data_IF_947358585425
#
_entry.id   IF_947358585425
#
_cell.length_a   1.000
_cell.length_b   1.000
_cell.length_c   1.000
_cell.angle_alpha   90.00
_cell.angle_beta   90.00
_cell.angle_gamma   90.00
#
_symmetry.space_group_name_H-M   'P 1'
#
loop_
_entity.id
_entity.type
_entity.pdbx_description
1 polymer ?
#
# COMPACT_ATOMS: atom_id res chain seq x y z
N UNK A 1 3.03 -10.69 4.69
CA UNK A 1 2.44 -11.17 5.99
C UNK A 1 1.00 -11.48 5.78
N UNK A 2 0.50 -12.27 6.01
CA UNK A 2 -0.95 -12.92 6.09
C UNK A 2 -1.33 -12.26 7.22
N UNK A 3 -2.39 -10.82 7.19
CA UNK A 3 -3.43 -10.51 7.84
C UNK A 3 -3.99 -11.70 8.78
N UNK A 4 -3.80 -11.47 10.11
CA UNK A 4 -4.80 -12.56 10.74
C UNK A 4 -6.49 -12.82 10.66
N UNK A 5 -7.00 -13.68 10.19
CA UNK A 5 -7.98 -13.47 9.78
C UNK A 5 -8.96 -13.44 10.97
N UNK A 6 -9.60 -12.28 10.93
CA UNK A 6 -10.82 -12.08 12.23
C UNK A 6 -11.47 -13.30 12.95
N UNK A 7 -12.03 -13.16 13.91
CA UNK A 7 -12.45 -14.12 14.29
C UNK A 7 -14.03 -14.12 13.75
N UNK A 8 -14.23 -15.46 12.89
CA UNK A 8 -15.83 -15.03 12.69
C UNK A 8 -16.68 -14.97 13.42
N UNK A 9 -17.19 -15.40 13.98
CA UNK A 9 -17.66 -14.97 15.83
C UNK A 9 -17.76 -13.73 15.71
N UNK A 10 -16.88 -12.73 15.40
CA UNK A 10 -16.77 -11.52 16.56
C UNK A 10 -17.83 -11.05 15.36
N UNK A 11 -18.50 -11.10 14.22
CA UNK A 11 -19.35 -10.19 13.37
C UNK A 11 -21.11 -10.79 13.46
N UNK A 12 -21.38 -12.25 13.59
CA UNK A 12 -22.46 -12.59 13.50
C UNK A 12 -23.33 -12.61 12.20
N UNK A 13 -22.66 -12.16 11.46
CA UNK A 13 -22.46 -11.81 9.69
C UNK A 13 -23.49 -13.68 8.90
N UNK A 14 -23.36 -14.38 9.80
CA UNK A 14 -24.02 -15.69 9.45
C UNK A 14 -26.09 -16.12 9.59
N UNK A 15 -26.55 -14.92 10.67
CA UNK A 15 -27.41 -15.09 11.36
C UNK A 15 -28.19 -13.28 10.66
N UNK A 16 -27.64 -12.45 10.04
CA UNK A 16 -28.17 -11.08 9.84
C UNK A 16 -27.88 -10.61 8.43
N UNK A 17 -28.12 -9.86 7.76
CA UNK A 17 -27.75 -8.64 6.11
C UNK A 17 -26.73 -8.14 7.07
N UNK A 18 -25.89 -7.28 5.94
CA UNK A 18 -24.81 -6.75 6.53
C UNK A 18 -25.45 -5.40 6.10
N UNK A 19 -25.15 -4.18 7.04
CA UNK A 19 -25.55 -3.05 7.39
C UNK A 19 -24.39 -2.23 7.21
N UNK A 20 -24.34 -0.52 7.27
CA UNK A 20 -23.40 0.57 6.84
C UNK A 20 -22.78 0.25 8.47
N UNK A 21 -22.18 0.14 9.28
CA UNK A 21 -21.24 -0.32 10.23
C UNK A 21 -20.12 -1.56 9.76
N UNK A 22 -20.81 -2.46 9.11
CA UNK A 22 -20.01 -3.21 8.52
C UNK A 22 -18.97 -3.40 7.26
N UNK A 23 -19.07 -2.03 6.95
CA UNK A 23 -17.95 -1.45 6.06
C UNK A 23 -17.05 -0.28 7.06
N UNK A 24 -16.99 -0.18 8.26
CA UNK A 24 -16.49 0.52 8.85
C UNK A 24 -15.67 -0.78 9.47
N UNK A 25 -15.90 -1.83 9.87
CA UNK A 25 -15.81 -3.16 10.16
C UNK A 25 -14.44 -3.75 9.16
N UNK A 26 -14.87 -3.66 8.16
CA UNK A 26 -13.93 -3.81 6.50
C UNK A 26 -12.94 -3.05 6.32
N UNK A 27 -13.60 -2.08 6.78
CA UNK A 27 -12.41 -0.84 6.40
C UNK A 27 -11.12 -0.80 8.03
N UNK A 28 -11.30 -0.95 8.98
CA UNK A 28 -10.55 -1.24 10.04
C UNK A 28 -9.50 -2.62 10.08
N UNK A 29 -10.74 -3.74 9.54
CA UNK A 29 -9.83 -4.99 9.48
C UNK A 29 -9.12 -4.83 8.51
N UNK A 30 -9.25 -4.69 7.09
CA UNK A 30 -7.92 -4.36 5.96
C UNK A 30 -7.47 -3.13 5.97
N UNK A 31 -7.28 -2.06 7.08
CA UNK A 31 -6.61 -1.15 7.10
C UNK A 31 -6.51 -0.08 5.84
N UNK A 32 -7.39 0.09 5.41
CA UNK A 32 -7.54 0.57 4.30
C UNK A 32 -8.38 2.02 4.42
N UNK A 33 -8.06 2.75 2.97
CA UNK A 33 -8.53 4.25 3.30
C UNK A 33 -9.67 4.27 3.21
N UNK A 34 -10.82 5.05 3.00
CA UNK A 34 -12.04 5.10 2.48
C UNK A 34 -12.38 5.20 0.65
N UNK A 35 -11.08 5.79 0.67
CA UNK A 35 -10.74 5.64 -1.37
C UNK A 35 -10.44 4.20 -1.66
N UNK A 36 -9.81 3.34 -0.85
CA UNK A 36 -9.49 2.04 -1.08
C UNK A 36 -10.76 0.89 -0.98
N UNK A 37 -11.12 1.73 0.23
CA UNK A 37 -12.68 0.70 0.56
C UNK A 37 -13.27 0.88 -0.84
N UNK A 38 -13.90 2.19 -1.79
CA UNK A 38 -14.51 2.72 -2.88
C UNK A 38 -13.87 1.98 -3.62
N UNK A 39 -12.75 1.66 -3.92
CA UNK A 39 -12.55 1.12 -5.41
C UNK A 39 -12.47 -0.34 -4.99
N UNK A 40 -11.90 -1.13 -4.03
CA UNK A 40 -12.69 -2.33 -3.57
C UNK A 40 -13.95 -2.94 -3.61
N UNK A 41 -15.11 -1.82 -3.08
CA UNK A 41 -16.39 -2.49 -3.60
C UNK A 41 -17.30 -1.72 -4.75
N UNK A 42 -16.60 -0.61 -5.92
CA UNK A 42 -16.96 -0.46 -7.12
C UNK A 42 -17.68 0.51 -6.62
N UNK A 43 -17.67 1.93 -5.13
CA UNK A 43 -18.38 2.82 -4.33
C UNK A 43 -17.46 4.04 -4.84
N UNK A 44 -18.16 4.83 -5.20
CA UNK A 44 -18.05 6.26 -4.70
C UNK A 44 -17.60 6.57 -3.55
N UNK A 45 -16.76 7.89 -3.24
CA UNK A 45 -16.81 8.14 -1.56
C UNK A 45 -17.85 8.52 -1.13
N UNK A 46 -18.62 9.14 -1.54
CA UNK A 46 -19.85 9.99 -1.22
C UNK A 46 -21.24 8.70 -0.93
N UNK A 47 -20.96 7.25 -1.58
CA UNK A 47 -21.64 6.88 -1.31
C UNK A 47 -21.14 5.98 -0.11
N UNK A 48 -20.14 5.43 -0.27
CA UNK A 48 -19.79 4.95 1.08
C UNK A 48 -19.77 5.43 2.63
N UNK A 49 -19.56 7.33 2.44
CA UNK A 49 -19.82 8.11 3.32
C UNK A 49 -21.70 8.13 4.18
N UNK A 50 -22.33 7.80 2.84
CA UNK A 50 -24.01 7.80 3.22
C UNK A 50 -24.09 6.47 4.05
N UNK A 51 -23.49 5.06 3.38
CA UNK A 51 -23.69 4.32 3.99
C UNK A 51 -23.00 4.26 5.63
N UNK A 52 -21.58 5.13 5.92
CA UNK A 52 -21.50 4.99 7.43
C UNK A 52 -21.89 6.13 8.25
N UNK A 53 -23.06 6.90 7.48
CA UNK A 53 -23.85 8.02 8.26
C UNK A 53 -25.33 6.86 8.83
N UNK A 54 -25.22 6.09 8.48
CA UNK A 54 -26.96 5.15 8.28
C UNK A 54 -26.44 3.75 8.90
N UNK A 55 -25.34 3.80 9.93
CA UNK A 55 -24.67 2.29 10.36
C UNK A 55 -25.70 1.09 10.73
N UNK A 56 -26.86 1.50 11.00
CA UNK A 56 -27.82 0.52 11.58
C UNK A 56 -28.88 0.24 10.13
N UNK A 57 -28.94 1.19 8.92
CA UNK A 57 -29.13 0.82 7.92
C UNK A 57 -28.83 -0.52 7.09
N UNK A 58 -29.93 -0.96 5.78
CA UNK A 58 -28.81 -1.86 5.39
C UNK A 58 -28.48 -1.93 4.26
N UNK A 59 -27.20 -2.19 3.41
CA UNK A 59 -26.51 -1.36 2.47
C UNK A 59 -27.66 -1.16 0.93
N UNK A 60 -27.87 -0.39 0.68
CA UNK A 60 -28.97 -0.75 -0.74
C UNK A 60 -28.77 -1.43 -1.71
N UNK A 61 -27.21 -1.63 -2.02
CA UNK A 61 -27.07 -2.61 -3.55
C UNK A 61 -26.92 -3.90 -2.72
N UNK A 62 -27.58 -4.90 -3.03
CA UNK A 62 -27.64 -6.08 -2.70
C UNK A 62 -25.69 -6.89 -3.27
N UNK A 63 -25.69 -6.51 -4.31
CA UNK A 63 -24.23 -6.83 -5.09
C UNK A 63 -23.00 -6.37 -3.82
N UNK A 64 -23.12 -5.03 -3.07
CA UNK A 64 -22.36 -4.90 -2.34
C UNK A 64 -22.16 -5.34 -1.04
N UNK A 65 -23.68 -5.76 -0.44
CA UNK A 65 -23.85 -6.34 0.38
C UNK A 65 -22.87 -7.70 0.43
N UNK A 66 -23.32 -8.50 -0.62
CA UNK A 66 -22.51 -10.03 -0.82
C UNK A 66 -21.17 -9.57 -0.58
N UNK A 67 -20.71 -8.53 -1.27
CA UNK A 67 -19.20 -8.66 -1.70
C UNK A 67 -18.78 -8.20 -0.06
N UNK A 68 -18.91 -7.58 0.68
CA UNK A 68 -18.70 -6.87 2.35
C UNK A 68 -18.92 -8.41 3.19
N UNK A 69 -20.01 -9.10 2.65
CA UNK A 69 -19.74 -10.69 3.63
C UNK A 69 -19.11 -11.33 3.14
N UNK A 70 -18.68 -11.54 1.43
CA UNK A 70 -17.68 -12.10 1.34
C UNK A 70 -16.67 -12.05 2.00
N UNK A 71 -15.90 -10.40 1.84
CA UNK A 71 -15.05 -9.80 2.09
C UNK A 71 -14.08 -9.99 3.87
N UNK A 72 -15.31 -9.90 4.52
CA UNK A 72 -15.38 -10.56 6.02
C UNK A 72 -15.43 -11.65 6.19
N UNK A 73 -16.05 -12.84 5.62
CA UNK A 73 -16.13 -14.14 6.39
C UNK A 73 -14.89 -14.89 5.66
N UNK A 74 -14.36 -14.43 4.56
CA UNK A 74 -13.80 -15.51 3.50
C UNK A 74 -12.21 -14.51 3.12
N UNK A 75 -11.44 -14.12 3.92
CA UNK A 75 -9.99 -13.25 4.12
C UNK A 75 -9.07 -13.89 2.54
N UNK A 76 -9.48 -15.01 2.04
CA UNK A 76 -8.84 -15.76 1.24
C UNK A 76 -9.32 -15.06 -0.37
N UNK A 77 -10.75 -14.58 -0.10
CA UNK A 77 -11.73 -14.23 -1.36
C UNK A 77 -11.08 -12.89 -1.70
N UNK A 78 -10.05 -12.16 -0.64
CA UNK A 78 -9.94 -10.50 -0.67
C UNK A 78 -8.42 -10.61 -1.60
N UNK A 79 -9.11 -10.14 -3.01
CA UNK A 79 -7.94 -9.71 -4.21
C UNK A 79 -7.37 -8.47 -4.12
N UNK A 80 -6.86 -7.30 -3.03
CA UNK A 80 -6.02 -6.54 -2.97
C UNK A 80 -4.84 -7.20 -2.93
N UNK A 81 -3.68 -6.76 -3.49
CA UNK A 81 -2.72 -7.03 -3.66
C UNK A 81 -2.08 -6.57 -2.05
N UNK A 82 -1.35 -7.67 -1.04
CA UNK A 82 -0.22 -7.48 -0.42
C UNK A 82 0.94 -6.49 -0.55
N UNK A 83 0.51 -5.30 -0.30
CA UNK A 83 1.78 -4.13 -0.17
C UNK A 83 2.81 -4.47 0.56
N UNK A 84 4.34 -4.73 -0.04
CA UNK A 84 5.26 -5.53 0.98
C UNK A 84 5.49 -3.68 1.46
N UNK A 85 6.36 -3.73 2.57
CA UNK A 85 6.85 -3.01 3.38
C UNK A 85 8.16 -2.38 2.55
N UNK A 86 8.75 -1.12 3.31
CA UNK A 86 9.88 -0.72 2.46
C UNK A 86 11.22 -1.92 2.86
N UNK A 87 11.13 -2.20 4.12
CA UNK A 87 12.65 -3.09 4.12
C UNK A 87 12.28 -4.42 3.69
N UNK A 88 11.04 -5.17 3.17
CA UNK A 88 10.68 -5.89 2.27
C UNK A 88 11.39 -5.97 0.88
N UNK A 89 11.30 -4.97 0.45
CA UNK A 89 11.34 -4.41 -0.78
C UNK A 89 13.30 -3.79 -1.18
N UNK A 90 13.71 -3.60 0.12
CA UNK A 90 15.13 -2.82 -0.07
C UNK A 90 16.08 -4.14 -0.55
N UNK A 91 15.83 -5.59 0.20
CA UNK A 91 17.16 -6.45 -0.58
C UNK A 91 17.05 -6.50 -2.42
N UNK A 92 15.98 -6.66 -2.87
CA UNK A 92 16.12 -6.23 -4.30
C UNK A 92 16.81 -5.06 -4.65
N UNK A 93 16.25 -4.06 -4.42
CA UNK A 93 17.16 -3.30 -4.45
C UNK A 93 18.50 -3.23 -4.53
N UNK A 94 18.97 -3.65 -3.32
CA UNK A 94 20.40 -3.69 -3.20
C UNK A 94 20.96 -4.79 -3.94
N UNK A 95 20.45 -5.70 -3.95
CA UNK A 95 21.40 -6.83 -5.19
C UNK A 95 21.21 -6.21 -6.65
N UNK A 96 20.22 -5.51 -7.12
CA UNK A 96 20.22 -4.43 -8.46
C UNK A 96 21.04 -3.23 -8.02
N UNK A 97 21.73 -2.70 -7.33
CA UNK A 97 22.34 -1.62 -6.87
C UNK A 97 24.00 -2.45 -7.43
N UNK A 98 24.19 -3.39 -6.36
CA UNK A 98 25.71 -4.01 -6.50
C UNK A 98 26.01 -4.50 -8.17
N UNK A 99 24.62 -4.53 -9.29
CA UNK A 99 25.20 -4.50 -10.34
C UNK A 99 25.03 -3.75 -11.27
N UNK A 100 24.92 -2.86 -10.81
CA UNK A 100 24.85 -1.17 -11.43
C UNK A 100 25.70 -0.65 -11.70
N UNK A 101 25.89 0.55 -12.97
CA UNK A 101 26.74 1.53 -12.88
C UNK A 101 26.74 2.23 -11.64
N UNK A 102 25.22 2.20 -10.90
CA UNK A 102 24.90 3.44 -9.83
C UNK A 102 25.78 3.03 -8.72
N UNK A 103 26.37 4.43 -8.77
CA UNK A 103 27.31 4.02 -7.34
C UNK A 103 27.05 5.16 -6.28
N UNK A 104 26.08 5.33 -5.57
CA UNK A 104 25.55 6.13 -4.53
C UNK A 104 26.16 5.74 -3.19
N UNK A 105 26.86 7.01 -2.88
CA UNK A 105 27.36 6.96 -1.34
C UNK A 105 26.51 6.94 -0.15
N UNK A 106 25.06 7.23 -0.69
CA UNK A 106 24.74 6.37 0.68
C UNK A 106 23.07 5.81 -0.06
N UNK A 107 23.59 4.21 0.11
CA UNK A 107 22.39 3.41 -0.84
C UNK A 107 21.06 3.68 0.21
N UNK A 108 21.11 3.57 1.29
CA UNK A 108 19.72 3.81 2.29
C UNK A 108 18.87 5.02 1.86
N UNK A 109 19.77 6.42 2.03
CA UNK A 109 18.99 7.91 1.26
C UNK A 109 18.61 7.13 0.11
N UNK A 110 19.62 7.05 -1.01
CA UNK A 110 19.45 7.12 -2.13
C UNK A 110 17.95 5.78 -2.41
N UNK A 111 17.73 4.62 -1.56
CA UNK A 111 16.33 3.98 -1.64
C UNK A 111 15.35 4.88 -1.44
N UNK A 112 15.46 5.80 -0.41
CA UNK A 112 13.85 6.45 0.63
C UNK A 112 14.24 7.74 -1.31
N UNK A 113 14.91 8.44 -1.63
CA UNK A 113 14.97 9.37 -2.86
C UNK A 113 14.12 8.91 -3.83
N UNK A 114 14.65 7.51 -4.02
CA UNK A 114 13.73 6.36 -5.22
C UNK A 114 12.38 6.37 -4.80
N UNK A 115 11.75 6.42 -4.09
CA UNK A 115 10.47 6.79 -3.17
C UNK A 115 10.07 7.55 -3.17
N UNK A 116 10.81 9.05 -3.74
CA UNK A 116 9.88 9.73 -3.39
C UNK A 116 9.87 10.68 -2.03
N UNK A 117 10.79 10.24 -0.83
CA UNK A 117 10.95 10.57 0.47
C UNK A 117 12.52 11.07 0.42
N UNK A 118 12.45 11.81 1.55
CA UNK A 118 13.34 12.36 2.03
C UNK A 118 14.52 11.58 2.66
N UNK A 119 15.75 11.20 2.30
CA UNK A 119 16.82 10.23 3.18
C UNK A 119 17.04 10.14 3.88
N UNK A 120 16.68 10.54 5.30
CA UNK A 120 16.76 10.47 5.78
C UNK A 120 15.38 9.36 6.69
N UNK A 121 14.67 9.04 5.56
CA UNK A 121 13.67 8.01 5.88
C UNK A 121 14.40 6.66 5.65
N UNK A 122 15.61 6.70 5.06
CA UNK A 122 15.82 4.98 4.69
C UNK A 122 16.59 4.78 5.53
N UNK A 123 17.53 5.09 6.23
CA UNK A 123 17.84 4.42 7.69
C UNK A 123 16.67 4.18 8.93
N UNK A 124 15.25 4.84 8.77
CA UNK A 124 14.58 4.68 9.80
C UNK A 124 14.29 3.68 9.50
N UNK A 125 13.70 2.87 8.34
CA UNK A 125 12.68 1.72 7.62
C UNK A 125 13.73 0.92 7.88
N UNK A 126 14.91 0.96 8.06
CA UNK A 126 15.61 -0.69 7.94
C UNK A 126 15.90 -0.54 9.36
N UNK A 127 15.95 0.31 10.58
CA UNK A 127 16.50 0.46 11.05
C UNK A 127 15.42 -1.05 12.62
N UNK A 128 14.76 -1.04 12.02
CA UNK A 128 13.51 -2.01 12.79
C UNK A 128 12.91 -1.55 14.45
N UNK A 129 13.70 -0.16 14.56
CA UNK A 129 13.84 0.52 15.82
C UNK A 129 12.51 1.27 15.95
N UNK A 130 11.17 1.04 16.92
CA UNK A 130 10.76 2.43 17.03
C UNK A 130 10.03 3.21 15.78
N UNK A 131 9.98 2.68 14.87
CA UNK A 131 9.08 2.93 14.14
C UNK A 131 7.32 2.56 14.05
N UNK A 132 6.24 3.45 14.97
CA UNK A 132 5.00 2.90 15.23
C UNK A 132 4.91 2.83 13.49
N UNK A 133 4.69 1.59 13.31
CA UNK A 133 4.14 1.37 11.67
C UNK A 133 3.65 2.51 10.44
N UNK A 134 5.70 3.25 10.59
CA UNK A 134 4.97 4.92 9.98
C UNK A 134 3.71 4.70 8.49
N UNK A 135 2.83 4.98 8.76
CA UNK A 135 1.79 4.67 8.07
C UNK A 135 2.58 5.28 6.87
N UNK A 136 3.06 4.29 5.83
CA UNK A 136 3.46 4.29 4.43
C UNK A 136 1.95 4.81 3.70
N UNK A 137 1.94 6.10 3.35
CA UNK A 137 0.77 7.03 2.98
C UNK A 137 0.00 5.70 1.35
N UNK A 138 -0.85 5.78 0.94
CA UNK A 138 -0.99 4.59 -0.01
C UNK A 138 -0.42 4.73 -1.54
N UNK A 139 -0.13 6.17 -2.12
CA UNK A 139 0.92 5.97 -2.88
C UNK A 139 2.26 5.50 -2.88
N UNK A 140 2.71 5.74 -1.99
CA UNK A 140 4.21 5.18 -1.42
C UNK A 140 4.35 3.49 -1.17
N UNK A 141 3.45 3.05 -0.86
CA UNK A 141 2.59 1.12 -1.07
C UNK A 141 2.83 0.65 -2.10
N UNK A 142 1.65 1.30 -3.18
CA UNK A 142 1.86 1.28 -4.58
C UNK A 142 3.47 1.26 -5.20
N UNK A 143 4.08 1.85 -4.90
CA UNK A 143 4.84 2.73 -5.34
C UNK A 143 6.40 1.55 -5.40
N UNK A 144 6.11 1.04 -4.14
CA UNK A 144 7.24 0.05 -3.54
C UNK A 144 6.59 -1.79 -4.21
N UNK A 145 5.69 -1.60 -4.24
CA UNK A 145 5.20 -2.90 -4.99
C UNK A 145 5.48 -2.92 -6.47
N UNK A 146 5.06 -2.06 -7.16
CA UNK A 146 5.47 -1.32 -8.52
C UNK A 146 6.86 -1.83 -9.00
N UNK A 147 7.72 -1.04 -8.07
CA UNK A 147 8.97 -1.10 -8.00
C UNK A 147 9.55 -2.64 -7.74
N UNK A 148 8.99 -3.28 -6.96
CA UNK A 148 9.17 -5.00 -6.09
C UNK A 148 9.15 -5.88 -7.96
N UNK A 149 7.98 -5.45 -8.25
CA UNK A 149 7.57 -5.75 -9.21
C UNK A 149 8.38 -6.15 -10.40
N UNK A 150 8.93 -4.41 -10.40
CA UNK A 150 9.56 -4.19 -12.16
C UNK A 150 11.23 -4.85 -11.31
N UNK A 151 11.87 -4.51 -10.85
CA UNK A 151 12.77 -5.34 -10.42
C UNK A 151 12.96 -6.94 -10.40
N UNK A 152 12.07 -7.71 -9.94
CA UNK A 152 11.54 -8.66 -10.41
C UNK A 152 11.50 -9.06 -11.83
N UNK A 153 10.94 -8.41 -12.87
CA UNK A 153 10.98 -8.38 -14.01
C UNK A 153 12.02 -8.11 -15.05
N UNK A 154 12.55 -6.98 -14.43
CA UNK A 154 13.57 -7.04 -15.15
C UNK A 154 15.14 -6.75 -14.83
N UNK A 155 15.24 -6.95 -13.66
CA UNK A 155 16.21 -7.21 -12.82
C UNK A 155 17.35 -5.46 -12.70
N UNK A 156 18.21 -5.64 -13.13
CA UNK A 156 19.17 -4.57 -13.45
C UNK A 156 18.93 -3.41 -14.24
N UNK A 157 18.51 -3.54 -15.34
CA UNK A 157 17.84 -2.78 -16.79
C UNK A 157 17.05 -1.91 -16.14
N UNK A 158 15.81 -2.86 -15.56
CA UNK A 158 14.78 -2.08 -14.83
C UNK A 158 15.32 -1.35 -13.55
N UNK A 159 16.00 -1.67 -12.83
CA UNK A 159 16.39 -0.58 -11.90
C UNK A 159 17.00 0.44 -12.25
N UNK A 160 17.96 0.47 -13.33
CA UNK A 160 18.78 1.38 -14.34
C UNK A 160 17.28 2.60 -14.90
N UNK A 161 17.00 2.12 -15.45
CA UNK A 161 15.89 2.67 -15.71
C UNK A 161 14.68 3.68 -15.34
N UNK A 162 14.79 2.89 -13.77
CA UNK A 162 13.66 3.61 -12.62
C UNK A 162 14.77 4.43 -12.51
N UNK A 163 15.83 4.55 -12.24
CA UNK A 163 16.89 5.63 -12.07
C UNK A 163 17.28 6.55 -12.39
N UNK A 164 17.13 6.52 -14.03
CA UNK A 164 16.81 7.75 -14.89
C UNK A 164 15.63 8.38 -15.32
N UNK A 165 14.33 7.72 -14.46
CA UNK A 165 12.79 7.95 -14.64
C UNK A 165 13.01 9.12 -13.48
N UNK A 166 13.68 8.80 -12.01
CA UNK A 166 13.79 9.66 -10.98
C UNK A 166 14.40 10.84 -11.27
N UNK A 167 15.41 10.57 -12.05
CA UNK A 167 16.34 11.90 -12.18
C UNK A 167 15.62 12.79 -13.07
N UNK A 168 15.04 12.39 -13.88
CA UNK A 168 14.75 13.15 -15.06
C UNK A 168 13.15 13.87 -14.26
N UNK A 169 12.30 13.32 -13.42
CA UNK A 169 11.20 13.43 -12.71
C UNK A 169 11.87 14.78 -11.92
N UNK A 170 13.15 14.59 -11.06
CA UNK A 170 13.47 15.35 -10.13
C UNK A 170 13.77 16.68 -11.13
N UNK A 171 14.30 16.78 -11.77
CA UNK A 171 14.83 17.83 -12.95
C UNK A 171 13.44 18.68 -13.15
N UNK A 172 13.06 17.83 -13.73
CA UNK A 172 11.63 19.24 -14.13
C UNK A 172 10.82 19.57 -13.27
N UNK A 173 10.77 19.35 -11.96
CA UNK A 173 10.46 19.94 -10.89
C UNK A 173 11.79 20.69 -10.31
N UNK A 174 12.66 20.95 -10.74
CA UNK A 174 13.56 21.67 -10.04
C UNK A 174 14.19 21.42 -9.07
N UNK A 175 14.21 20.08 -8.25
CA UNK A 175 15.12 19.24 -7.03
C UNK A 175 16.31 18.65 -7.13
N UNK A 176 16.69 19.31 -8.27
CA UNK A 176 18.33 19.24 -9.24
C UNK A 176 19.01 20.50 -7.83
N UNK A 177 18.94 20.51 -7.31
CA UNK A 177 20.19 21.62 -6.40
C UNK A 177 20.32 20.79 -4.83
N UNK A 178 21.44 21.08 -4.69
CA UNK A 178 22.99 21.12 -4.80
C UNK A 178 23.69 19.73 -4.92
N UNK A 179 24.74 19.15 -5.85
CA UNK A 179 26.03 18.36 -5.51
C UNK A 179 26.87 19.29 -5.33
N UNK A 180 27.40 19.56 -3.76
CA UNK A 180 28.90 20.32 -3.56
C UNK A 180 28.95 19.29 -2.62
#
# INVERSE_FOLDING_TARGET
MTHPLPDPELFALENRPVYGRDLTLLRQWTGLTIAECGYLLGLTAPRFHEYQNRPDELLGDPAVALLVWALLRYPEAHYLPVFPEPAEVYPAYASALEQSTVIPADPEGTFALLMGQPRSAGSRWLSGVDAPRQTVHPPLRRLLLAFQRFLAARGVAGFEAFVERARFEARVRGLCQATA
#
